data_IF_590631086570
#
_entry.id   IF_590631086570
#
_cell.length_a   1.000
_cell.length_b   1.000
_cell.length_c   1.000
_cell.angle_alpha   90.00
_cell.angle_beta   90.00
_cell.angle_gamma   90.00
#
_symmetry.space_group_name_H-M   'P 1'
#
loop_
_entity.id
_entity.type
_entity.pdbx_description
1 polymer ?
#
# COMPACT_ATOMS: atom_id res chain seq x y z
N UNK A 1 5.48 14.57 -15.58
CA UNK A 1 5.63 13.72 -16.74
C UNK A 1 4.90 12.64 -15.81
N UNK A 2 3.38 12.07 -16.20
CA UNK A 2 2.63 11.02 -15.65
C UNK A 2 2.82 10.18 -16.32
N UNK A 3 3.40 8.99 -15.60
CA UNK A 3 3.87 7.87 -15.41
C UNK A 3 2.52 6.77 -15.60
N UNK A 4 2.19 6.76 -16.52
CA UNK A 4 1.42 5.69 -16.96
C UNK A 4 1.46 4.05 -16.83
N UNK A 5 1.20 3.70 -16.15
CA UNK A 5 2.39 1.88 -16.04
C UNK A 5 0.76 0.94 -16.45
N UNK A 6 1.10 0.04 -16.94
CA UNK A 6 0.06 -0.80 -17.84
C UNK A 6 -1.28 -1.69 -17.03
N UNK A 7 -0.67 -1.12 -15.38
CA UNK A 7 -2.00 -1.83 -14.53
C UNK A 7 -2.29 -0.74 -13.63
N UNK A 8 -1.78 1.02 -13.52
CA UNK A 8 -2.32 1.92 -12.63
C UNK A 8 -3.49 2.08 -13.35
N UNK A 9 -4.47 2.16 -14.43
CA UNK A 9 -5.28 2.17 -15.36
C UNK A 9 -6.21 2.66 -13.86
N UNK A 10 -7.23 3.78 -13.67
CA UNK A 10 -7.76 4.19 -12.19
C UNK A 10 -7.22 4.14 -11.25
N UNK A 11 -5.94 3.82 -10.79
CA UNK A 11 -5.41 3.77 -9.74
C UNK A 11 -4.57 5.25 -9.31
N UNK A 12 -4.92 5.72 -8.10
CA UNK A 12 -4.02 7.05 -7.95
C UNK A 12 -2.98 5.91 -6.92
N UNK A 13 -1.45 6.34 -7.46
CA UNK A 13 -0.72 5.49 -6.40
C UNK A 13 -0.22 6.71 -5.31
N UNK A 14 0.26 5.70 -4.36
CA UNK A 14 0.05 6.46 -3.04
C UNK A 14 1.76 5.21 -2.36
N UNK A 15 2.86 6.70 -2.11
CA UNK A 15 4.52 5.51 -2.33
C UNK A 15 4.71 6.58 -0.65
N UNK A 16 3.96 5.75 0.57
CA UNK A 16 5.04 6.26 1.56
C UNK A 16 6.09 6.41 1.65
N UNK A 17 7.01 7.84 2.36
CA UNK A 17 8.13 8.06 2.09
C UNK A 17 8.76 7.07 2.87
N UNK A 18 8.25 6.47 3.90
CA UNK A 18 9.22 5.84 5.04
C UNK A 18 9.92 4.02 4.39
N UNK A 19 8.75 4.16 3.58
CA UNK A 19 9.18 2.84 2.50
C UNK A 19 9.64 2.26 1.25
N UNK A 20 10.18 3.43 0.69
CA UNK A 20 10.30 3.85 -0.39
C UNK A 20 11.69 3.35 -0.52
N UNK A 21 12.93 2.89 0.20
CA UNK A 21 14.10 2.24 0.02
C UNK A 21 13.29 0.70 -0.06
N UNK A 22 12.35 0.21 0.68
CA UNK A 22 11.99 -0.89 1.11
C UNK A 22 11.33 -1.67 -0.29
N UNK A 23 10.47 -1.10 -0.98
CA UNK A 23 9.56 -1.18 -2.29
C UNK A 23 10.77 -1.15 -3.21
N UNK A 24 11.47 -0.64 -3.46
CA UNK A 24 12.57 -0.48 -4.37
C UNK A 24 13.54 -1.61 -4.58
N UNK A 25 13.48 -2.52 -3.59
CA UNK A 25 14.27 -3.66 -3.43
C UNK A 25 13.63 -5.13 -3.67
N UNK A 26 14.15 -5.57 -4.64
CA UNK A 26 13.28 -6.57 -4.83
C UNK A 26 13.12 -7.95 -4.25
N UNK A 27 14.50 -8.09 -3.18
CA UNK A 27 14.73 -9.24 -2.10
C UNK A 27 13.67 -8.80 -1.21
N UNK A 28 13.26 -7.56 -0.79
CA UNK A 28 12.16 -7.47 0.09
C UNK A 28 11.09 -7.03 0.12
N UNK A 29 10.41 -7.20 -1.25
CA UNK A 29 9.23 -7.22 -1.60
C UNK A 29 8.27 -7.66 -0.87
N UNK A 30 8.51 -9.09 -0.04
CA UNK A 30 7.39 -9.60 0.60
C UNK A 30 7.49 -8.98 2.45
N UNK A 31 8.50 -8.19 2.42
CA UNK A 31 8.42 -7.60 3.76
C UNK A 31 7.54 -5.78 3.76
N UNK A 32 7.65 -5.84 2.43
CA UNK A 32 7.69 -4.73 1.50
C UNK A 32 5.93 -4.43 1.84
N UNK A 33 4.91 -5.56 0.73
CA UNK A 33 3.75 -5.73 0.91
C UNK A 33 3.34 -6.38 2.42
N UNK A 34 3.71 -7.04 3.17
CA UNK A 34 3.30 -7.44 4.43
C UNK A 34 3.17 -5.96 5.09
N UNK A 35 3.83 -4.90 5.47
CA UNK A 35 4.18 -3.39 5.71
C UNK A 35 3.03 -2.96 5.00
N UNK A 36 2.54 -3.03 3.67
CA UNK A 36 1.61 -1.99 3.12
C UNK A 36 0.43 -2.64 3.56
N UNK A 37 0.19 -4.09 3.36
CA UNK A 37 -1.01 -4.89 3.63
C UNK A 37 -1.22 -4.07 5.39
N UNK A 38 -0.20 -4.41 6.06
CA UNK A 38 -0.71 -3.46 7.61
C UNK A 38 -0.96 -2.14 7.35
N UNK A 39 -0.97 -1.41 6.62
CA UNK A 39 -1.04 0.26 6.54
C UNK A 39 -2.29 0.38 5.71
N UNK A 40 -3.03 -0.71 5.21
CA UNK A 40 -4.36 -0.63 4.61
C UNK A 40 -5.12 -1.10 5.42
N UNK A 41 -4.82 -1.70 6.39
CA UNK A 41 -5.99 -2.28 7.67
C UNK A 41 -5.93 -0.93 8.47
N UNK A 42 -4.74 -0.29 8.85
CA UNK A 42 -4.69 0.65 9.87
C UNK A 42 -5.55 2.45 9.33
N UNK A 43 -5.74 2.25 8.08
CA UNK A 43 -6.36 3.48 6.98
C UNK A 43 -7.65 3.26 6.62
N UNK A 44 -7.97 1.95 6.55
CA UNK A 44 -9.52 1.19 7.20
C UNK A 44 -10.03 1.79 8.30
N UNK A 45 -9.26 1.72 9.24
CA UNK A 45 -9.65 1.95 10.52
C UNK A 45 -9.96 2.96 10.95
N UNK A 46 -8.59 3.72 10.56
CA UNK A 46 -9.03 5.24 10.81
C UNK A 46 -9.60 6.40 10.30
N UNK A 47 -9.88 6.19 8.78
CA UNK A 47 -10.13 6.92 7.77
C UNK A 47 -11.39 6.40 7.15
N UNK A 48 -12.32 5.09 8.33
CA UNK A 48 -13.34 4.46 7.72
C UNK A 48 -14.50 5.36 6.86
N UNK A 49 -14.63 6.43 7.15
CA UNK A 49 -15.94 7.51 6.83
C UNK A 49 -15.62 8.55 5.63
N UNK A 50 -13.79 9.08 6.00
CA UNK A 50 -13.23 9.60 4.51
C UNK A 50 -13.49 8.09 3.40
N UNK A 51 -13.17 6.96 3.82
CA UNK A 51 -12.81 6.00 2.60
C UNK A 51 -14.00 5.69 1.98
N UNK A 52 -15.15 6.41 2.30
CA UNK A 52 -16.27 5.63 1.60
C UNK A 52 -16.52 6.20 -0.03
N UNK A 53 -16.44 5.41 -0.58
CA UNK A 53 -16.75 4.75 -2.15
C UNK A 53 -15.06 5.49 -2.88
N UNK A 54 -14.07 4.74 -1.84
CA UNK A 54 -12.64 4.61 -2.38
C UNK A 54 -12.23 3.70 -1.79
N UNK A 55 -11.78 2.66 -2.98
CA UNK A 55 -10.83 1.31 -2.64
C UNK A 55 -9.33 1.50 -2.44
N UNK A 56 -8.98 1.31 -1.45
CA UNK A 56 -7.68 0.91 -1.16
C UNK A 56 -6.83 -0.39 -1.27
N UNK A 57 -6.16 -0.61 -2.29
CA UNK A 57 -5.57 -1.73 -3.03
C UNK A 57 -4.00 -1.84 -2.78
N UNK A 58 -3.22 -2.95 -2.34
CA UNK A 58 -1.74 -3.25 -3.14
C UNK A 58 -1.81 -3.40 -4.40
N UNK A 59 -1.06 -2.95 -5.31
CA UNK A 59 -0.98 -2.95 -6.58
C UNK A 59 0.30 -2.74 -6.99
N UNK A 60 0.77 -3.68 -8.29
CA UNK A 60 1.96 -3.78 -9.15
C UNK A 60 1.95 -1.94 -9.37
N UNK A 61 3.32 -1.95 -9.51
CA UNK A 61 3.39 -0.60 -10.11
C UNK A 61 4.68 -0.96 -11.29
N UNK A 62 4.45 -0.16 -12.76
CA UNK A 62 6.02 -0.79 -13.52
C UNK A 62 6.32 0.44 -14.04
N UNK A 63 6.95 1.06 -12.91
CA UNK A 63 7.61 2.68 -13.50
C UNK A 63 8.96 2.22 -13.13
N UNK A 64 9.88 2.30 -13.98
CA UNK A 64 11.81 2.10 -13.94
C UNK A 64 11.88 0.69 -12.94
N UNK A 65 11.08 0.14 -13.25
CA UNK A 65 11.18 -1.60 -12.08
C UNK A 65 9.43 -1.83 -11.76
N UNK A 66 9.42 -2.99 -11.64
CA UNK A 66 7.95 -3.34 -11.32
C UNK A 66 8.64 -3.47 -9.10
N UNK A 67 7.55 -2.44 -9.07
CA UNK A 67 7.49 -2.51 -7.21
C UNK A 67 5.97 -2.60 -7.01
N UNK A 68 5.63 -3.05 -5.40
CA UNK A 68 4.54 -2.85 -4.60
C UNK A 68 4.06 -1.81 -4.21
N UNK A 69 2.95 -0.91 -4.40
CA UNK A 69 2.84 0.30 -3.84
C UNK A 69 1.11 0.29 -3.18
N UNK A 70 0.76 1.40 -2.40
CA UNK A 70 -0.77 1.60 -2.04
C UNK A 70 -1.18 1.92 -3.42
N UNK A 71 -2.22 1.61 -4.00
CA UNK A 71 -3.55 2.02 -5.15
C UNK A 71 -4.46 1.89 -4.32
N UNK A 72 -4.57 3.74 -4.59
CA UNK A 72 -6.33 4.07 -4.30
C UNK A 72 -7.28 4.15 -5.69
N UNK A 73 -8.44 3.32 -5.66
CA UNK A 73 -9.13 3.43 -6.78
C UNK A 73 -10.18 4.33 -6.10
N UNK A 74 -11.18 5.28 -6.77
CA UNK A 74 -12.38 6.16 -6.88
C UNK A 74 -13.55 5.42 -7.21
N UNK A 75 -14.35 4.98 -6.41
CA UNK A 75 -15.56 4.42 -7.30
C UNK A 75 -16.67 4.83 -7.47
N UNK A 76 -16.89 6.28 -7.03
CA UNK A 76 -17.59 7.40 -6.67
C UNK A 76 -16.68 8.84 -7.10
N UNK A 77 -17.43 9.85 -7.53
CA UNK A 77 -17.07 11.06 -7.26
C UNK A 77 -16.71 11.27 -6.40
N UNK A 78 -15.69 11.43 -5.47
CA UNK A 78 -15.03 11.67 -4.08
C UNK A 78 -14.19 12.48 -4.11
N UNK A 79 -13.74 13.36 -3.38
CA UNK A 79 -12.90 14.38 -2.82
C UNK A 79 -11.24 13.37 -3.39
N UNK A 80 -10.74 14.00 -3.57
CA UNK A 80 -9.19 13.62 -3.84
C UNK A 80 -8.71 13.64 -2.35
N UNK A 81 -8.49 12.21 -1.98
CA UNK A 81 -7.79 11.59 -0.74
C UNK A 81 -6.54 11.36 -0.56
N UNK A 82 -5.77 11.40 -2.11
CA UNK A 82 -3.86 11.04 -1.65
C UNK A 82 -3.29 11.69 -1.00
N UNK A 83 -3.35 13.10 -0.69
CA UNK A 83 -2.32 13.52 0.23
C UNK A 83 -3.00 13.17 1.70
N UNK A 84 -3.99 13.26 2.01
CA UNK A 84 -4.45 12.63 3.39
C UNK A 84 -4.27 11.23 3.60
N UNK A 85 -4.52 10.32 2.61
CA UNK A 85 -3.81 8.88 2.83
C UNK A 85 -2.01 8.49 2.55
N UNK A 86 -1.68 9.56 2.03
CA UNK A 86 0.01 9.53 2.68
C UNK A 86 0.36 10.00 3.68
N UNK A 87 -0.34 11.19 4.44
CA UNK A 87 -0.06 11.74 5.57
C UNK A 87 -0.38 10.71 6.56
N UNK A 88 -1.72 9.90 6.71
CA UNK A 88 -2.14 9.32 7.76
C UNK A 88 -1.11 8.02 7.52
N UNK A 89 -0.61 7.35 6.08
CA UNK A 89 -0.33 6.25 6.24
C UNK A 89 1.40 6.91 6.85
N UNK A 90 2.32 8.04 6.63
CA UNK A 90 3.25 8.27 7.27
C UNK A 90 3.09 8.23 8.77
N UNK A 91 2.26 9.16 9.54
CA UNK A 91 1.99 9.11 10.58
C UNK A 91 1.47 7.71 11.12
N UNK A 92 0.89 6.75 10.52
CA UNK A 92 0.56 5.32 11.41
C UNK A 92 2.56 4.88 11.14
N UNK A 93 3.14 4.66 10.44
CA UNK A 93 4.62 4.30 10.10
C UNK A 93 5.65 5.23 11.74
N UNK A 94 5.71 6.41 11.80
CA UNK A 94 6.37 6.93 12.82
C UNK A 94 5.28 6.18 14.41
N UNK A 95 4.07 6.12 14.27
CA UNK A 95 3.79 5.95 15.61
C UNK A 95 3.87 4.92 16.61
N UNK A 96 2.87 3.43 15.13
CA UNK A 96 2.94 2.33 15.12
C UNK A 96 4.01 1.62 16.02
N UNK A 97 4.36 0.79 16.95
CA UNK A 97 5.42 0.28 17.26
C UNK A 97 5.48 -1.30 15.97
N UNK A 98 6.85 -1.81 16.21
CA UNK A 98 7.41 -2.93 15.32
C UNK A 98 6.99 -3.86 15.80
N UNK A 99 6.73 -3.88 17.79
CA UNK A 99 5.50 -4.82 18.30
C UNK A 99 4.13 -5.10 17.65
N UNK A 100 3.81 -3.92 17.16
CA UNK A 100 2.42 -4.13 16.45
C UNK A 100 2.51 -4.66 15.30
N UNK A 101 3.32 -4.36 14.35
CA UNK A 101 3.41 -5.10 13.41
C UNK A 101 3.79 -6.20 13.28
N UNK A 102 4.97 -7.00 14.24
CA UNK A 102 4.72 -8.42 14.26
C UNK A 102 3.45 -9.15 14.94
N UNK A 103 2.54 -8.36 15.98
CA UNK A 103 1.48 -9.08 16.72
C UNK A 103 0.79 -9.20 15.42
N UNK A 104 0.77 -8.40 14.26
CA UNK A 104 -0.40 -8.47 12.79
C UNK A 104 1.04 -9.26 11.94
N UNK A 105 2.13 -9.51 12.40
CA UNK A 105 2.62 -10.90 11.02
C UNK A 105 1.53 -12.28 11.51
N UNK A 106 1.76 -12.38 13.21
CA UNK A 106 1.50 -13.59 13.75
C UNK A 106 0.10 -14.03 13.42
N UNK A 107 -0.30 -12.95 13.86
CA UNK A 107 -2.18 -13.01 13.50
C UNK A 107 -2.88 -13.33 12.30
N UNK A 108 -2.24 -12.80 11.15
CA UNK A 108 -2.02 -12.98 9.44
C UNK A 108 -1.44 -14.23 9.53
N UNK A 109 -2.28 -15.22 9.16
CA UNK A 109 -1.40 -16.38 9.03
C UNK A 109 -1.84 -16.44 6.88
N UNK A 110 -0.71 -15.83 6.68
CA UNK A 110 -0.71 -15.79 5.42
C UNK A 110 0.98 -15.69 4.77
N UNK A 111 0.94 -16.80 3.83
CA UNK A 111 2.27 -16.99 3.27
C UNK A 111 2.78 -15.58 2.04
N UNK A 112 3.33 -14.53 2.68
CA UNK A 112 3.52 -13.29 2.09
C UNK A 112 4.42 -13.56 0.91
N UNK A 113 5.40 -14.80 0.81
CA UNK A 113 6.44 -14.90 -0.21
C UNK A 113 5.66 -15.22 -1.15
N UNK A 114 4.62 -16.06 -1.28
CA UNK A 114 3.16 -16.58 -2.18
C UNK A 114 2.30 -15.42 -2.87
N UNK A 115 2.25 -14.62 -1.54
CA UNK A 115 1.13 -13.22 -1.77
C UNK A 115 1.55 -12.17 -2.79
N UNK A 116 2.96 -12.37 -2.44
CA UNK A 116 4.04 -11.22 -3.40
C UNK A 116 4.73 -11.76 -4.75
N UNK A 117 5.09 -13.04 -5.08
CA UNK A 117 4.95 -13.57 -6.30
C UNK A 117 3.80 -13.69 -7.11
N UNK A 118 2.52 -13.60 -6.77
CA UNK A 118 1.13 -13.51 -6.88
C UNK A 118 0.82 -12.56 -7.84
N UNK A 119 1.03 -11.32 -6.77
CA UNK A 119 1.15 -9.43 -6.79
C UNK A 119 1.87 -9.32 -7.59
N UNK A 120 3.11 -10.06 -8.07
CA UNK A 120 4.53 -8.95 -8.78
C UNK A 120 4.55 -9.99 -10.32
N UNK A 121 3.74 -10.91 -10.26
CA UNK A 121 3.34 -11.83 -11.69
C UNK A 121 2.04 -11.08 -12.87
N UNK A 122 1.25 -10.68 -11.84
CA UNK A 122 0.56 -10.66 -12.55
C UNK A 122 0.73 -8.45 -13.96
#
# INVERSE_FOLDING_TARGET
MQAESVESKGYQIIEPSSLGMLTAQPDKHAFAVAMLQWLVQGLQAELKEQLRGVEISIIRVEYQGAYPALGIRYVNESNDLGKLIEQTADRLLQERSVSDFAAFLVREKVDWARRTADLMSK
#
